data_IF_398051446378
#
_entry.id   IF_398051446378
#
_cell.length_a   1.000
_cell.length_b   1.000
_cell.length_c   1.000
_cell.angle_alpha   90.00
_cell.angle_beta   90.00
_cell.angle_gamma   90.00
#
_symmetry.space_group_name_H-M   'P 1'
#
loop_
_entity.id
_entity.type
_entity.pdbx_description
1 polymer ?
#
# COMPACT_ATOMS: atom_id res chain seq x y z
N UNK A 1 -61.81 -25.12 45.23
CA UNK A 1 -61.97 -24.71 44.01
C UNK A 1 -60.72 -23.51 44.01
N UNK A 2 -59.47 -23.70 43.77
CA UNK A 2 -58.16 -22.39 44.42
C UNK A 2 -57.79 -22.61 42.74
N UNK A 3 -57.69 -21.42 42.32
CA UNK A 3 -57.04 -21.50 40.45
C UNK A 3 -55.72 -20.91 40.76
N UNK A 4 -54.97 -21.23 40.43
CA UNK A 4 -53.25 -20.55 40.43
C UNK A 4 -53.37 -20.37 38.83
N UNK A 5 -53.14 -18.61 39.02
CA UNK A 5 -52.93 -17.90 37.38
C UNK A 5 -51.28 -17.37 37.24
N UNK A 6 -50.99 -18.28 36.60
CA UNK A 6 -49.65 -18.03 35.84
C UNK A 6 -49.72 -17.17 35.14
N UNK A 7 -48.73 -15.89 35.43
CA UNK A 7 -48.82 -15.00 34.65
C UNK A 7 -47.54 -15.41 33.53
N UNK A 8 -48.19 -15.52 32.22
CA UNK A 8 -47.46 -15.83 31.23
C UNK A 8 -46.51 -14.34 30.34
N UNK A 9 -45.71 -14.01 31.04
CA UNK A 9 -44.64 -12.98 30.19
C UNK A 9 -44.88 -13.12 28.74
N UNK A 10 -44.72 -11.92 27.72
CA UNK A 10 -44.71 -12.27 26.42
C UNK A 10 -43.50 -12.10 25.60
N UNK A 11 -42.95 -12.89 24.98
CA UNK A 11 -41.79 -13.46 24.82
C UNK A 11 -41.26 -12.07 23.67
N UNK A 12 -41.91 -11.69 23.10
CA UNK A 12 -41.73 -10.64 22.07
C UNK A 12 -40.70 -9.22 22.73
N UNK A 13 -41.11 -9.24 24.06
CA UNK A 13 -39.86 -8.06 24.46
C UNK A 13 -38.58 -8.57 24.54
N UNK A 14 -37.84 -9.47 24.66
CA UNK A 14 -36.86 -9.72 24.71
C UNK A 14 -36.22 -9.85 23.13
N UNK A 15 -37.27 -9.79 22.25
CA UNK A 15 -36.03 -9.84 20.83
C UNK A 15 -35.87 -8.32 20.66
N UNK A 16 -36.18 -7.40 21.20
CA UNK A 16 -36.10 -5.88 20.63
C UNK A 16 -34.87 -5.13 21.12
N UNK A 17 -34.13 -6.10 22.32
CA UNK A 17 -33.68 -5.65 23.43
C UNK A 17 -32.16 -6.57 22.65
N UNK A 18 -32.67 -7.21 21.74
CA UNK A 18 -30.63 -7.93 20.91
C UNK A 18 -30.84 -7.33 20.04
N UNK A 19 -31.51 -6.72 19.05
CA UNK A 19 -31.58 -6.20 18.16
C UNK A 19 -30.63 -4.59 18.28
N UNK A 20 -31.18 -3.97 19.21
CA UNK A 20 -30.66 -2.84 19.84
C UNK A 20 -28.87 -3.06 19.91
N UNK A 21 -28.62 -4.52 20.87
CA UNK A 21 -26.88 -4.02 21.05
C UNK A 21 -26.57 -4.86 19.59
N UNK A 22 -26.69 -5.23 19.01
CA UNK A 22 -26.35 -5.52 17.77
C UNK A 22 -25.99 -4.64 16.73
N UNK A 23 -26.64 -3.09 16.80
CA UNK A 23 -26.40 -1.71 16.38
C UNK A 23 -25.17 -1.64 16.89
N UNK A 24 -24.68 -1.45 17.65
CA UNK A 24 -23.36 -0.64 18.46
C UNK A 24 -22.02 -1.71 18.38
N UNK A 25 -22.25 -2.82 17.40
CA UNK A 25 -21.11 -4.15 17.77
C UNK A 25 -20.66 -3.90 16.41
N UNK A 26 -21.51 -3.15 15.33
CA UNK A 26 -20.74 -3.19 14.32
C UNK A 26 -19.69 -1.49 14.00
N UNK A 27 -18.70 -1.88 15.03
CA UNK A 27 -17.20 -0.94 15.06
C UNK A 27 -17.23 -0.95 12.90
N UNK A 28 -17.63 0.06 12.61
CA UNK A 28 -16.92 0.66 11.28
C UNK A 28 -15.67 0.35 11.06
N UNK A 29 -15.20 -0.97 10.80
CA UNK A 29 -13.62 -1.41 10.25
C UNK A 29 -13.33 -0.37 9.69
N UNK A 30 -12.07 0.07 10.13
CA UNK A 30 -11.15 1.37 9.41
C UNK A 30 -11.14 0.71 7.91
N UNK A 31 -10.84 1.81 7.26
CA UNK A 31 -11.13 1.59 5.94
C UNK A 31 -9.98 0.77 5.09
N UNK A 32 -8.99 0.97 5.49
CA UNK A 32 -7.52 0.70 5.36
C UNK A 32 -6.99 -0.73 5.99
N UNK A 33 -8.00 -1.39 6.95
CA UNK A 33 -7.99 -2.41 7.63
C UNK A 33 -7.33 -3.79 6.42
N UNK A 34 -7.90 -4.07 5.80
CA UNK A 34 -7.76 -5.16 4.86
C UNK A 34 -6.26 -5.11 3.95
N UNK A 35 -5.95 -3.91 4.00
CA UNK A 35 -4.73 -3.43 3.51
C UNK A 35 -3.72 -3.60 4.64
N UNK A 36 -3.80 -3.21 5.94
CA UNK A 36 -2.81 -3.58 6.83
C UNK A 36 -2.77 -5.52 6.84
N UNK A 37 -3.96 -6.05 7.31
CA UNK A 37 -3.90 -7.54 7.16
C UNK A 37 -2.83 -8.38 5.90
N UNK A 38 -3.55 -7.75 4.81
CA UNK A 38 -2.59 -8.16 3.70
C UNK A 38 -0.91 -7.82 3.38
N UNK A 39 -0.54 -6.66 3.81
CA UNK A 39 0.81 -6.01 4.69
C UNK A 39 1.57 -6.80 5.24
N UNK A 40 0.57 -7.19 7.08
CA UNK A 40 1.53 -8.09 7.83
C UNK A 40 1.40 -9.19 7.45
N UNK A 41 0.29 -9.90 6.65
CA UNK A 41 0.69 -11.44 5.66
C UNK A 41 2.11 -11.31 4.58
N UNK A 42 2.09 -10.05 3.62
CA UNK A 42 3.24 -9.96 2.79
C UNK A 42 4.33 -10.24 3.33
N UNK A 43 4.44 -9.61 4.59
CA UNK A 43 5.55 -9.50 5.73
C UNK A 43 5.78 -11.03 6.07
N UNK A 44 4.86 -11.53 6.49
CA UNK A 44 5.31 -12.85 7.47
C UNK A 44 5.54 -13.80 6.46
N UNK A 45 5.09 -13.93 4.95
CA UNK A 45 5.72 -14.74 3.84
C UNK A 45 6.36 -14.43 3.91
N UNK A 46 8.15 -13.53 3.77
CA UNK A 46 8.81 -13.31 3.95
C UNK A 46 9.71 -13.79 2.20
N UNK A 47 8.75 -12.90 1.36
CA UNK A 47 8.73 -13.26 0.04
C UNK A 47 8.11 -12.22 -0.80
N UNK A 48 9.48 -11.89 -1.76
CA UNK A 48 9.24 -10.57 -2.08
C UNK A 48 8.24 -10.42 -3.95
N UNK A 49 7.65 -11.79 -4.22
CA UNK A 49 6.90 -11.83 -5.22
C UNK A 49 5.32 -12.65 -4.59
N UNK A 50 4.54 -13.67 -5.27
CA UNK A 50 3.76 -14.67 -5.22
C UNK A 50 2.53 -13.26 -4.67
N UNK A 51 1.36 -14.68 -4.12
CA UNK A 51 -0.03 -14.40 -3.65
C UNK A 51 0.18 -13.32 -2.77
N UNK A 52 1.16 -13.45 -1.66
CA UNK A 52 0.82 -12.16 -0.87
C UNK A 52 0.85 -10.98 -0.95
N UNK A 53 2.30 -10.60 -2.07
CA UNK A 53 2.10 -9.43 -2.53
C UNK A 53 1.00 -9.03 -3.58
N UNK A 54 0.26 -9.81 -3.91
CA UNK A 54 -0.30 -9.52 -5.48
C UNK A 54 -1.82 -9.30 -4.50
N UNK A 55 -2.06 -10.19 -2.82
CA UNK A 55 -3.15 -9.49 -2.60
C UNK A 55 -2.87 -8.57 -1.37
N UNK A 56 -1.94 -8.06 -1.32
CA UNK A 56 -0.93 -6.53 -0.49
C UNK A 56 -1.63 -5.56 -1.72
N UNK A 57 -1.52 -5.63 -3.47
CA UNK A 57 -1.20 -4.90 -3.88
C UNK A 57 -2.57 -4.29 -4.38
N UNK A 58 -3.71 -5.04 -4.05
CA UNK A 58 -4.77 -5.74 -4.36
C UNK A 58 -6.03 -4.54 -3.15
N UNK A 59 -5.42 -5.00 -2.32
CA UNK A 59 -6.04 -4.40 -0.93
C UNK A 59 -5.70 -3.19 -1.06
N UNK A 60 -4.33 -2.90 -1.36
CA UNK A 60 -4.44 -0.84 -1.30
C UNK A 60 -5.19 -0.44 -2.30
N UNK A 61 -5.13 -1.25 -3.94
CA UNK A 61 -6.05 -0.58 -4.83
C UNK A 61 -7.37 -0.73 -4.51
N UNK A 62 -7.79 -1.08 -3.61
CA UNK A 62 -9.51 -0.98 -3.05
C UNK A 62 -9.44 -0.58 -2.58
N UNK A 63 -8.69 0.12 -1.58
CA UNK A 63 -8.93 1.60 0.07
C UNK A 63 -8.39 2.14 -1.15
N UNK A 64 -7.84 2.56 -1.52
CA UNK A 64 -7.16 4.08 -2.50
C UNK A 64 -8.18 4.29 -3.52
N UNK A 65 -9.24 3.35 -4.48
CA UNK A 65 -10.41 3.42 -4.90
C UNK A 65 -11.55 3.83 -3.91
N UNK A 66 -11.56 3.81 -3.12
CA UNK A 66 -12.97 3.74 -1.90
C UNK A 66 -12.66 5.45 -1.89
N UNK A 67 -11.56 5.19 -0.96
CA UNK A 67 -10.99 6.60 -0.50
C UNK A 67 -10.77 8.11 -1.54
N UNK A 68 -10.79 7.64 -2.76
CA UNK A 68 -11.10 8.09 -3.90
C UNK A 68 -11.97 9.07 -4.28
N UNK A 69 -13.32 7.89 -3.98
CA UNK A 69 -14.80 8.17 -4.07
C UNK A 69 -14.95 9.09 -3.48
N UNK A 70 -14.69 9.82 -2.10
CA UNK A 70 -14.87 10.63 -1.32
C UNK A 70 -14.28 11.96 -1.64
N UNK A 71 -15.28 12.72 -1.74
CA UNK A 71 -14.77 14.22 -1.80
C UNK A 71 -14.79 14.73 -0.92
N UNK A 72 -13.62 15.32 -1.49
CA UNK A 72 -12.27 16.21 -0.04
C UNK A 72 -11.57 15.44 0.82
N UNK A 73 -11.69 14.20 0.71
CA UNK A 73 -10.85 12.74 1.31
C UNK A 73 -9.35 13.54 1.37
N UNK A 74 -8.61 14.03 2.78
CA UNK A 74 -7.06 13.63 2.15
C UNK A 74 -6.78 12.32 1.70
N UNK A 75 -5.81 12.46 1.09
CA UNK A 75 -5.02 10.76 0.56
C UNK A 75 -3.81 11.07 1.37
N UNK A 76 -3.55 11.55 2.36
CA UNK A 76 -2.06 11.59 3.17
C UNK A 76 -1.79 10.40 3.49
N UNK A 77 -2.82 9.34 4.20
CA UNK A 77 -2.45 8.21 5.00
C UNK A 77 -2.44 7.31 3.68
N UNK A 78 -2.92 6.85 2.23
CA UNK A 78 -2.81 6.12 1.25
C UNK A 78 -0.71 6.78 0.60
N UNK A 79 -0.98 7.92 0.72
CA UNK A 79 0.34 8.69 0.29
C UNK A 79 1.57 7.62 1.41
N UNK A 80 1.60 8.25 2.51
CA UNK A 80 2.21 7.90 3.50
C UNK A 80 2.14 6.06 3.47
N UNK A 81 1.36 5.36 3.31
CA UNK A 81 1.41 3.56 3.37
C UNK A 81 1.92 3.02 2.22
N UNK A 82 2.32 3.90 1.17
CA UNK A 82 2.88 3.72 0.02
C UNK A 82 4.96 3.81 0.56
N UNK A 83 4.56 4.92 1.30
CA UNK A 83 6.24 5.16 1.66
C UNK A 83 6.73 4.16 2.22
N UNK A 84 6.00 3.68 3.42
CA UNK A 84 6.18 2.92 4.53
C UNK A 84 6.22 1.82 4.26
N UNK A 85 5.53 1.44 3.35
CA UNK A 85 5.32 -0.05 2.58
C UNK A 85 6.82 -0.01 1.59
N UNK A 86 6.88 0.73 0.79
CA UNK A 86 8.62 0.56 0.11
C UNK A 86 9.50 0.73 1.23
N UNK A 87 9.53 1.67 1.95
CA UNK A 87 10.54 1.21 3.63
C UNK A 87 10.97 -0.11 4.17
N UNK A 88 9.26 -0.33 4.42
CA UNK A 88 9.73 -2.28 4.84
C UNK A 88 10.42 -3.21 4.03
N UNK A 89 9.68 -3.25 2.43
CA UNK A 89 10.07 -4.35 1.49
C UNK A 89 11.83 -4.19 1.51
N UNK A 90 11.98 -2.62 1.33
CA UNK A 90 13.56 -2.17 1.11
C UNK A 90 14.81 -2.85 2.52
N UNK A 91 13.93 -3.06 3.35
CA UNK A 91 14.30 -3.56 4.78
C UNK A 91 14.10 -4.65 5.09
N UNK A 92 13.70 -5.83 4.25
CA UNK A 92 13.06 -6.87 3.82
C UNK A 92 14.15 -7.78 2.59
N UNK A 93 14.79 -6.42 1.94
CA UNK A 93 15.59 -7.41 0.86
C UNK A 93 14.56 -7.39 -0.25
N UNK A 94 13.63 -7.04 -0.39
CA UNK A 94 12.53 -6.77 -1.77
C UNK A 94 12.59 -5.77 -2.35
N UNK A 95 13.51 -5.44 -3.30
CA UNK A 95 13.97 -4.15 -3.59
C UNK A 95 13.01 -3.67 -5.22
N UNK A 96 12.21 -5.11 -5.74
CA UNK A 96 11.50 -5.08 -6.81
C UNK A 96 9.90 -4.11 -6.03
N UNK A 97 9.87 -4.72 -5.54
CA UNK A 97 8.45 -4.34 -4.52
C UNK A 97 7.83 -3.20 -3.68
N UNK A 98 9.39 -2.41 -3.18
CA UNK A 98 10.27 -1.26 -2.83
C UNK A 98 10.48 -0.49 -3.80
N UNK A 99 10.67 -0.42 -4.73
CA UNK A 99 10.62 0.43 -6.26
C UNK A 99 9.10 0.16 -6.64
N UNK A 100 8.56 -0.61 -7.08
CA UNK A 100 7.39 -0.39 -7.11
C UNK A 100 6.16 0.84 -6.29
N UNK A 101 6.44 0.22 -5.03
CA UNK A 101 5.51 1.53 -3.87
C UNK A 101 5.82 2.76 -3.97
N UNK A 102 7.44 3.01 -4.15
CA UNK A 102 7.82 4.58 -4.62
C UNK A 102 7.22 5.21 -5.74
N UNK A 103 7.61 4.33 -6.95
CA UNK A 103 7.50 4.81 -8.46
C UNK A 103 5.65 5.28 -7.86
N UNK A 104 4.91 4.22 -7.39
CA UNK A 104 3.56 4.40 -6.92
C UNK A 104 3.47 5.27 -6.32
N UNK A 105 3.83 5.70 -5.50
CA UNK A 105 3.68 7.10 -4.20
C UNK A 105 3.88 8.70 -5.55
N UNK A 106 5.12 8.19 -6.49
CA UNK A 106 5.41 9.58 -7.12
C UNK A 106 3.95 9.75 -8.56
N UNK A 107 4.38 8.63 -8.63
CA UNK A 107 3.02 8.82 -10.07
C UNK A 107 1.77 9.08 -9.68
N UNK A 108 1.11 8.21 -8.32
CA UNK A 108 -0.37 8.78 -7.68
C UNK A 108 -0.90 10.06 -7.01
N UNK A 109 0.34 10.44 -6.35
CA UNK A 109 0.36 11.46 -5.87
C UNK A 109 1.21 13.01 -6.35
N UNK A 110 0.94 13.08 -7.39
CA UNK A 110 1.71 14.43 -7.59
C UNK A 110 1.46 15.71 -7.17
N UNK A 111 0.88 16.16 -6.48
CA UNK A 111 0.11 17.44 -5.67
C UNK A 111 1.32 17.78 -4.92
N UNK A 112 1.51 19.25 -4.73
CA UNK A 112 2.29 19.92 -4.12
C UNK A 112 2.76 19.19 -2.37
N UNK A 113 0.71 19.39 -1.91
CA UNK A 113 1.03 18.55 -0.63
C UNK A 113 1.48 17.12 -0.19
N UNK A 114 1.86 16.80 -1.31
CA UNK A 114 2.98 15.95 -0.93
C UNK A 114 4.35 15.63 -1.38
N UNK A 115 4.76 16.38 -1.49
CA UNK A 115 6.46 16.99 -2.33
C UNK A 115 7.07 16.11 -1.23
N UNK A 116 7.33 16.54 0.47
CA UNK A 116 8.12 15.75 1.26
C UNK A 116 8.31 14.11 1.03
N UNK A 117 6.90 13.40 0.41
CA UNK A 117 6.89 12.18 0.39
C UNK A 117 7.32 11.58 -0.88
N UNK A 118 7.27 12.27 -2.02
CA UNK A 118 7.71 12.23 -3.25
C UNK A 118 9.06 12.22 -3.16
N UNK A 119 9.78 13.33 -2.97
CA UNK A 119 11.46 13.48 -2.26
C UNK A 119 11.82 12.25 -1.97
N UNK A 120 11.55 11.55 -0.14
CA UNK A 120 11.77 10.90 0.43
C UNK A 120 11.70 9.64 -0.83
N UNK A 121 10.69 9.33 -0.98
CA UNK A 121 10.53 8.67 -2.37
C UNK A 121 11.71 8.20 -3.44
N UNK A 122 11.84 9.35 -4.06
CA UNK A 122 12.84 9.18 -5.06
C UNK A 122 14.47 9.61 -4.53
N UNK A 123 14.58 9.65 -3.15
CA UNK A 123 16.03 9.25 -2.35
C UNK A 123 16.24 7.63 -2.20
N UNK A 124 15.02 7.43 -1.47
CA UNK A 124 14.64 5.57 -1.38
C UNK A 124 15.23 4.88 -2.64
N UNK A 125 14.57 5.60 -3.82
CA UNK A 125 14.72 4.83 -4.96
C UNK A 125 16.30 4.69 -5.60
N UNK A 126 17.09 6.23 -5.22
CA UNK A 126 18.65 6.19 -6.07
C UNK A 126 19.45 5.54 -4.58
N UNK A 127 18.77 4.89 -3.39
CA UNK A 127 19.54 3.72 -2.73
C UNK A 127 19.49 2.10 -3.02
N UNK A 128 17.97 2.30 -4.30
CA UNK A 128 17.86 0.84 -4.31
C UNK A 128 18.95 -0.13 -5.64
N UNK A 129 19.02 -1.30 -5.87
CA UNK A 129 19.88 -2.03 -6.46
C UNK A 129 19.20 -1.44 -7.63
N UNK A 130 20.23 -1.48 -8.80
CA UNK A 130 19.35 -1.60 -10.02
C UNK A 130 18.33 -2.63 -10.29
N UNK A 131 17.17 -2.31 -11.32
CA UNK A 131 16.37 -3.37 -11.33
C UNK A 131 17.30 -4.51 -12.50
N UNK A 132 16.79 -5.76 -12.74
CA UNK A 132 17.49 -6.98 -12.89
C UNK A 132 17.74 -6.75 -14.65
N UNK A 133 18.50 -6.65 -15.51
CA UNK A 133 18.36 -6.15 -16.60
C UNK A 133 17.14 -7.60 -17.55
N UNK A 134 15.94 -6.94 -17.88
CA UNK A 134 14.90 -7.61 -18.72
C UNK A 134 15.78 -8.97 -19.60
N UNK A 135 15.28 -10.32 -19.69
CA UNK A 135 15.92 -10.89 -20.51
C UNK A 135 15.05 -10.63 -21.81
N UNK A 136 15.97 -10.67 -22.58
CA UNK A 136 16.15 -10.15 -24.27
C UNK A 136 16.88 -8.68 -24.75
N UNK A 137 16.87 -7.63 -23.49
CA UNK A 137 17.35 -6.35 -23.75
C UNK A 137 18.62 -6.55 -23.89
N UNK A 138 19.48 -6.49 -25.20
CA UNK A 138 20.61 -6.09 -25.98
C UNK A 138 21.46 -4.73 -25.03
N UNK A 139 22.45 -4.97 -24.01
CA UNK A 139 22.75 -3.45 -23.92
C UNK A 139 22.96 -2.99 -25.52
N UNK A 140 22.45 -1.73 -24.88
CA UNK A 140 22.79 -0.35 -25.94
C UNK A 140 23.90 0.06 -25.83
N UNK A 141 25.02 -0.10 -26.92
CA UNK A 141 26.16 -0.03 -26.72
C UNK A 141 26.42 1.58 -26.53
N UNK A 142 27.02 1.87 -25.32
CA UNK A 142 27.33 3.49 -25.05
C UNK A 142 28.31 4.08 -26.43
N UNK A 143 27.33 5.60 -26.51
CA UNK A 143 27.86 6.21 -27.99
C UNK A 143 29.48 5.92 -27.14
N UNK A 144 30.46 5.45 -28.40
CA UNK A 144 31.80 6.16 -28.24
C UNK A 144 31.97 7.52 -28.11
N UNK A 145 32.40 8.02 -27.08
CA UNK A 145 33.15 9.39 -27.05
C UNK A 145 33.87 9.77 -27.63
N UNK A 146 34.20 11.01 -28.76
CA UNK A 146 34.68 10.87 -30.01
C UNK A 146 36.41 11.32 -29.15
N UNK A 147 37.72 10.35 -29.13
CA UNK A 147 38.80 10.30 -28.95
C UNK A 147 39.09 11.60 -28.72
N UNK A 148 39.23 12.58 -28.43
CA UNK A 148 39.63 14.05 -28.33
C UNK A 148 41.28 13.42 -28.88
N UNK A 149 41.66 13.67 -29.95
CA UNK A 149 43.08 13.46 -30.31
C UNK A 149 43.48 14.85 -29.88
N UNK A 150 44.55 15.31 -28.91
CA UNK A 150 45.10 15.98 -28.52
C UNK A 150 46.51 16.65 -29.44
N UNK A 151 46.71 17.62 -30.25
CA UNK A 151 47.53 17.93 -31.26
C UNK A 151 48.45 18.09 -30.41
N UNK A 152 50.01 17.70 -31.03
CA UNK A 152 51.44 17.49 -30.87
C UNK A 152 51.48 19.31 -30.74
N UNK A 153 52.01 19.30 -29.26
CA UNK A 153 53.07 20.44 -29.17
C UNK A 153 53.71 21.12 -30.34
N UNK A 154 53.95 21.91 -31.13
CA UNK A 154 55.13 22.50 -32.14
C UNK A 154 56.55 23.00 -31.13
N UNK A 155 57.40 22.83 -31.43
CA UNK A 155 58.38 23.12 -30.61
C UNK A 155 58.65 24.56 -31.91
#
# INVERSE_FOLDING_TARGET
MSGTKASVIPATAAAACLLALAGCAQMSRPPDSDYRQALEKAFMAGRCDGESVRDLWSAYGRWYAAAASIAGHPKTDEAAALLRQGDQFRILGCPEVARASYRMLISRFPEEGYAAMREAAHDSLRTLPPPPPVPGTMPTPAPARPTLVRPPAEI
#
